data_IF_343702623336
#
_entry.id   IF_343702623336
#
_cell.length_a   1.000
_cell.length_b   1.000
_cell.length_c   1.000
_cell.angle_alpha   90.00
_cell.angle_beta   90.00
_cell.angle_gamma   90.00
#
_symmetry.space_group_name_H-M   'P 1'
#
loop_
_entity.id
_entity.type
_entity.pdbx_description
1 polymer ?
#
# COMPACT_ATOMS: atom_id res chain seq x y z
N UNK A 1 12.57 13.18 12.26
CA UNK A 1 11.33 11.98 11.38
C UNK A 1 11.44 13.10 10.47
N UNK A 2 12.05 13.72 9.13
CA UNK A 2 11.57 15.14 8.36
C UNK A 2 10.38 14.83 7.46
N UNK A 3 9.52 15.54 7.68
CA UNK A 3 8.17 15.23 7.16
C UNK A 3 8.40 15.14 5.78
N UNK A 4 8.04 14.17 5.20
CA UNK A 4 8.20 14.49 3.49
C UNK A 4 7.29 15.04 2.85
N UNK A 5 7.85 16.16 2.43
CA UNK A 5 6.77 17.13 1.58
C UNK A 5 5.98 16.32 0.70
N UNK A 6 4.63 17.49 0.55
CA UNK A 6 3.68 16.26 -0.07
C UNK A 6 4.35 17.06 -1.58
N UNK A 7 4.00 16.73 -2.74
CA UNK A 7 4.59 16.81 -3.78
C UNK A 7 3.52 17.69 -4.66
N UNK A 8 3.32 18.73 -4.90
CA UNK A 8 2.20 19.43 -5.86
C UNK A 8 1.65 18.88 -7.21
N UNK A 9 3.03 18.24 -7.40
CA UNK A 9 3.11 17.73 -9.06
C UNK A 9 3.87 16.06 -8.70
N UNK A 10 2.74 15.18 -9.38
CA UNK A 10 3.35 13.94 -9.29
C UNK A 10 3.40 13.42 -10.53
N UNK A 11 4.63 12.68 -10.94
CA UNK A 11 4.84 12.26 -12.49
C UNK A 11 5.06 10.85 -12.64
N UNK A 12 4.37 10.03 -13.32
CA UNK A 12 3.98 8.54 -13.33
C UNK A 12 4.03 8.20 -14.94
N UNK A 13 4.01 7.12 -15.06
CA UNK A 13 4.13 6.18 -16.09
C UNK A 13 2.65 5.50 -16.07
N UNK A 14 2.03 5.00 -16.87
CA UNK A 14 1.09 4.18 -16.84
C UNK A 14 1.51 2.49 -16.44
N UNK A 15 1.32 1.79 -16.08
CA UNK A 15 2.11 -0.14 -15.91
C UNK A 15 1.09 -0.79 -16.39
N UNK A 16 1.52 -1.53 -17.46
CA UNK A 16 0.99 -2.78 -17.89
C UNK A 16 0.96 -4.14 -17.52
N UNK A 17 0.29 -4.95 -16.13
CA UNK A 17 1.17 -6.56 -15.34
C UNK A 17 0.20 -7.42 -16.11
N UNK A 18 0.81 -8.57 -16.53
CA UNK A 18 -0.16 -9.40 -17.05
C UNK A 18 1.11 -10.95 -16.58
N UNK A 19 0.26 -11.90 -16.34
CA UNK A 19 0.57 -13.45 -16.04
C UNK A 19 0.97 -13.98 -17.05
N UNK A 20 2.39 -14.18 -17.05
CA UNK A 20 3.06 -14.64 -18.26
C UNK A 20 3.28 -16.53 -18.41
N UNK A 21 3.12 -16.68 -17.06
CA UNK A 21 3.64 -17.96 -16.69
C UNK A 21 2.73 -18.57 -14.99
N UNK A 22 2.12 -19.89 -15.39
CA UNK A 22 1.77 -20.31 -13.97
C UNK A 22 2.48 -21.62 -13.92
N UNK A 23 3.27 -22.02 -12.46
CA UNK A 23 4.32 -23.41 -12.15
C UNK A 23 4.19 -23.95 -11.00
N UNK A 24 2.66 -24.71 -10.51
CA UNK A 24 2.09 -24.98 -9.49
C UNK A 24 1.22 -23.68 -8.85
N UNK A 25 1.81 -23.20 -7.62
CA UNK A 25 1.55 -22.49 -6.87
C UNK A 25 2.28 -20.61 -7.37
N UNK A 26 2.84 -21.06 -7.95
CA UNK A 26 3.62 -19.86 -8.50
C UNK A 26 2.83 -19.24 -9.64
N UNK A 27 3.13 -17.44 -9.54
CA UNK A 27 2.77 -17.03 -10.80
C UNK A 27 3.77 -16.29 -11.37
N UNK A 28 3.81 -16.04 -12.31
CA UNK A 28 5.27 -14.75 -13.03
C UNK A 28 4.73 -14.37 -13.69
N UNK A 29 4.61 -13.25 -13.33
CA UNK A 29 4.36 -11.51 -13.47
C UNK A 29 4.95 -10.67 -14.92
N UNK A 30 4.50 -10.25 -15.66
CA UNK A 30 5.30 -9.33 -16.40
C UNK A 30 4.88 -7.86 -16.43
N UNK A 31 5.73 -6.93 -16.00
CA UNK A 31 5.21 -5.58 -15.97
C UNK A 31 5.72 -4.69 -17.04
N UNK A 32 5.19 -4.42 -17.82
CA UNK A 32 5.57 -3.21 -18.93
C UNK A 32 5.42 -2.05 -18.33
N UNK A 33 5.99 -0.63 -18.19
CA UNK A 33 6.18 0.54 -18.33
C UNK A 33 6.23 1.55 -19.21
N UNK A 34 4.89 2.15 -19.73
CA UNK A 34 4.47 3.04 -20.44
C UNK A 34 5.96 3.82 -20.88
N UNK A 35 6.16 4.15 -22.70
CA UNK A 35 7.12 5.39 -22.65
C UNK A 35 6.66 6.60 -22.17
N UNK A 36 5.54 6.86 -22.28
CA UNK A 36 4.83 8.35 -21.87
C UNK A 36 5.06 8.55 -20.25
N UNK A 37 6.06 9.20 -20.33
CA UNK A 37 6.24 10.00 -18.42
C UNK A 37 4.81 11.27 -18.62
N UNK A 38 3.80 10.79 -18.15
CA UNK A 38 2.62 11.89 -17.42
C UNK A 38 2.75 12.69 -16.18
N UNK A 39 1.95 13.40 -16.28
CA UNK A 39 1.93 14.44 -14.61
C UNK A 39 0.90 14.87 -14.40
N UNK A 40 0.34 14.79 -13.08
CA UNK A 40 -1.19 15.11 -12.40
C UNK A 40 -0.65 16.19 -11.56
N UNK A 41 -1.60 17.02 -11.29
CA UNK A 41 -0.98 18.39 -10.62
C UNK A 41 -2.16 17.68 -9.01
N UNK A 42 -1.47 17.86 -7.57
CA UNK A 42 -2.86 17.86 -6.60
C UNK A 42 -3.04 19.47 -5.90
N UNK A 43 -4.50 19.14 -6.16
CA UNK A 43 -5.07 20.31 -5.73
C UNK A 43 -4.84 19.98 -4.56
N UNK A 44 -4.90 21.02 -3.50
CA UNK A 44 -4.82 21.37 -1.87
C UNK A 44 -6.37 20.57 -1.25
N UNK A 45 -7.74 20.84 -1.68
CA UNK A 45 -8.42 20.25 -1.35
C UNK A 45 -9.65 19.58 -1.77
N UNK A 46 -9.39 19.27 -3.43
CA UNK A 46 -10.17 18.34 -4.42
C UNK A 46 -9.06 17.57 -4.62
N UNK A 47 -9.96 16.57 -5.03
CA UNK A 47 -9.16 14.89 -5.69
C UNK A 47 -9.26 15.35 -7.22
N UNK A 48 -7.25 15.44 -8.14
CA UNK A 48 -7.52 15.13 -9.22
C UNK A 48 -7.87 13.90 -10.01
N UNK A 49 -8.49 14.03 -11.01
CA UNK A 49 -8.22 12.60 -11.45
C UNK A 49 -8.68 12.95 -13.46
N UNK A 50 -8.32 11.94 -14.13
CA UNK A 50 -8.04 12.19 -15.20
C UNK A 50 -7.61 10.75 -16.22
N UNK A 51 -8.91 10.78 -17.51
CA UNK A 51 -8.97 9.55 -17.84
C UNK A 51 -7.70 9.31 -18.89
N UNK A 52 -6.86 8.21 -18.88
CA UNK A 52 -5.32 7.70 -20.04
C UNK A 52 -6.12 6.56 -20.59
N UNK A 53 -5.36 6.09 -21.40
CA UNK A 53 -5.46 5.15 -22.29
C UNK A 53 -3.62 4.28 -21.85
N UNK A 54 -4.05 2.94 -21.92
CA UNK A 54 -2.89 2.29 -21.55
C UNK A 54 -2.35 1.90 -22.98
N UNK A 55 -0.96 1.62 -23.49
CA UNK A 55 -0.21 2.23 -24.31
C UNK A 55 -0.33 0.95 -24.57
N UNK A 56 -0.45 -0.08 -24.09
CA UNK A 56 -0.29 -1.79 -24.29
C UNK A 56 -1.27 -2.45 -24.85
N UNK A 57 -2.25 -2.19 -24.48
CA UNK A 57 -3.77 -2.34 -24.41
C UNK A 57 -4.82 -1.97 -24.67
N UNK A 58 -4.77 -0.81 -24.89
CA UNK A 58 -5.49 0.18 -25.80
C UNK A 58 -6.99 0.72 -24.14
N UNK A 59 -6.28 -0.03 -22.76
CA UNK A 59 -7.71 -0.08 -22.21
C UNK A 59 -8.22 1.38 -21.87
N UNK A 60 -9.26 1.67 -21.51
CA UNK A 60 -9.08 3.09 -20.51
C UNK A 60 -9.04 3.05 -19.14
N UNK A 61 -8.23 3.94 -18.11
CA UNK A 61 -7.23 3.67 -17.07
C UNK A 61 -7.92 5.19 -16.43
N UNK A 62 -8.55 5.07 -15.06
CA UNK A 62 -8.85 6.30 -14.40
C UNK A 62 -7.30 6.47 -13.37
N UNK A 63 -7.10 7.73 -13.76
CA UNK A 63 -6.14 8.06 -12.59
C UNK A 63 -6.22 9.21 -11.68
N UNK A 64 -6.55 8.21 -10.34
CA UNK A 64 -6.89 9.36 -9.68
C UNK A 64 -5.68 9.28 -8.12
N UNK A 65 -5.80 11.02 -8.12
CA UNK A 65 -4.51 11.59 -7.29
C UNK A 65 -5.55 12.30 -6.12
N UNK A 66 -5.28 11.73 -5.13
CA UNK A 66 -6.28 12.41 -3.70
C UNK A 66 -5.25 13.63 -3.39
N UNK A 67 -6.48 14.75 -2.78
CA UNK A 67 -6.43 16.15 -2.71
C UNK A 67 -5.08 16.07 -1.30
N UNK A 68 -4.24 17.27 -1.03
CA UNK A 68 -3.31 17.31 0.07
C UNK A 68 -3.77 17.52 1.34
N UNK A 69 -4.89 17.81 1.21
CA UNK A 69 -6.45 18.14 2.90
C UNK A 69 -6.41 16.29 3.05
N UNK A 70 -6.67 15.62 2.15
CA UNK A 70 -6.80 13.98 2.40
C UNK A 70 -5.71 13.01 3.03
N UNK A 71 -4.29 13.31 2.30
CA UNK A 71 -3.34 12.91 2.75
C UNK A 71 -3.11 13.31 3.88
N UNK A 72 -3.03 14.62 4.40
CA UNK A 72 -2.70 15.11 5.66
C UNK A 72 -3.44 15.01 6.24
N UNK A 73 -4.61 14.44 6.60
CA UNK A 73 -5.61 13.60 7.43
C UNK A 73 -5.68 12.55 7.77
N UNK A 74 -4.89 11.27 6.34
CA UNK A 74 -4.35 10.44 6.83
C UNK A 74 -3.54 10.07 7.25
N UNK A 75 -2.34 10.47 6.89
CA UNK A 75 -1.04 10.82 7.69
C UNK A 75 -1.44 11.17 9.33
N UNK A 76 -2.12 11.99 9.48
CA UNK A 76 -2.56 12.30 10.89
C UNK A 76 -3.44 11.00 11.82
N UNK A 77 -4.59 10.30 10.87
CA UNK A 77 -4.61 9.40 11.71
C UNK A 77 -4.06 8.34 12.16
N UNK A 78 -2.71 7.70 11.30
CA UNK A 78 -2.11 6.71 10.85
C UNK A 78 -0.50 7.35 12.04
N UNK A 79 -0.66 8.09 12.41
CA UNK A 79 0.77 8.63 13.13
C UNK A 79 -0.06 8.85 14.56
N UNK A 80 -1.43 9.09 15.02
CA UNK A 80 -2.17 8.40 15.89
C UNK A 80 -2.00 7.07 16.60
N UNK A 81 -2.95 6.42 15.88
CA UNK A 81 -3.00 5.43 15.80
C UNK A 81 -2.00 4.07 15.88
N UNK A 82 -0.72 4.44 15.42
CA UNK A 82 0.17 3.17 15.58
C UNK A 82 0.88 3.10 16.79
N UNK A 83 0.83 4.56 17.72
CA UNK A 83 1.50 4.05 19.19
C UNK A 83 0.19 3.50 19.92
N UNK A 84 -1.02 3.42 19.42
CA UNK A 84 -1.33 2.62 20.17
C UNK A 84 -1.68 1.52 20.00
N UNK A 85 -1.23 0.88 18.82
CA UNK A 85 -1.07 -0.81 18.23
C UNK A 85 -0.01 -0.79 19.06
N UNK A 86 0.98 0.02 18.70
CA UNK A 86 2.85 -0.38 19.59
C UNK A 86 2.11 -0.68 21.24
N UNK A 87 1.39 0.13 21.79
CA UNK A 87 1.33 -0.55 23.31
C UNK A 87 0.54 -1.69 23.65
N UNK A 88 -0.18 -1.51 22.59
CA UNK A 88 -1.36 -3.09 22.97
C UNK A 88 -0.34 -4.60 22.27
N UNK A 89 0.53 -4.07 21.17
CA UNK A 89 1.40 -5.44 20.91
C UNK A 89 2.39 -5.71 22.21
N UNK A 90 2.89 -4.83 22.91
CA UNK A 90 3.50 -4.53 24.12
C UNK A 90 2.82 -5.36 25.45
N UNK A 91 1.80 -5.11 25.51
CA UNK A 91 0.81 -5.26 26.89
C UNK A 91 0.51 -6.82 26.29
N UNK A 92 -0.01 -6.91 25.24
CA UNK A 92 -0.40 -8.55 24.20
C UNK A 92 0.77 -9.59 24.90
N UNK A 93 2.32 -8.85 24.20
CA UNK A 93 3.55 -9.57 24.45
C UNK A 93 3.82 -9.95 25.66
N UNK A 94 3.77 -9.08 26.74
CA UNK A 94 3.80 -8.84 27.95
C UNK A 94 2.63 -10.11 28.84
N UNK A 95 1.75 -9.89 28.44
CA UNK A 95 0.73 -11.33 28.74
C UNK A 95 1.04 -12.56 28.40
N UNK A 96 1.19 -12.80 27.01
CA UNK A 96 2.18 -14.03 26.65
C UNK A 96 3.01 -14.33 27.71
N UNK A 97 4.24 -13.66 27.56
CA UNK A 97 5.27 -14.19 28.92
C UNK A 97 4.98 -14.64 30.20
N UNK A 98 3.79 -13.77 30.69
CA UNK A 98 3.70 -14.43 31.66
C UNK A 98 2.57 -16.12 31.92
N UNK A 99 1.93 -15.56 30.80
CA UNK A 99 1.13 -17.42 30.90
C UNK A 99 2.34 -18.53 30.64
N UNK A 100 2.93 -18.37 29.66
CA UNK A 100 4.51 -18.84 30.07
C UNK A 100 5.37 -18.91 31.45
N UNK A 101 4.98 -18.05 32.06
CA UNK A 101 6.12 -18.20 33.38
C UNK A 101 4.92 -19.10 34.57
N UNK A 102 3.67 -18.51 34.13
CA UNK A 102 3.24 -19.19 35.48
C UNK A 102 2.52 -20.61 35.14
N UNK A 103 2.58 -21.11 34.21
CA UNK A 103 1.75 -22.64 33.74
C UNK A 103 2.68 -23.18 34.32
N UNK A 104 1.97 -23.62 35.38
CA UNK A 104 2.72 -25.31 35.63
C UNK A 104 2.24 -26.51 35.20
N UNK A 105 1.53 -26.40 34.07
CA UNK A 105 1.44 -27.37 33.39
C UNK A 105 0.29 -27.15 32.48
N UNK A 106 0.77 -27.03 30.96
CA UNK A 106 -0.06 -26.50 29.74
C UNK A 106 -1.50 -27.65 29.76
N UNK A 107 -2.56 -27.11 30.53
CA UNK A 107 -3.92 -27.76 30.25
C UNK A 107 -4.63 -26.90 29.21
N UNK A 108 -5.68 -27.59 29.05
CA UNK A 108 -6.23 -27.07 27.24
C UNK A 108 -6.87 -25.91 27.11
N UNK A 109 -6.98 -25.51 28.42
CA UNK A 109 -7.52 -23.69 28.78
C UNK A 109 -5.97 -23.04 28.74
N UNK A 110 -5.25 -23.64 29.18
CA UNK A 110 -3.81 -22.84 29.19
C UNK A 110 -2.99 -22.38 27.51
N UNK A 111 -3.40 -23.83 26.68
CA UNK A 111 -3.13 -24.02 25.29
C UNK A 111 -3.81 -23.07 24.21
N UNK A 112 -5.05 -22.90 24.73
CA UNK A 112 -5.91 -21.73 24.30
C UNK A 112 -5.52 -20.51 24.63
N UNK A 113 -5.55 -19.75 25.84
CA UNK A 113 -4.88 -18.54 26.03
C UNK A 113 -3.67 -18.31 25.89
N UNK A 114 -3.10 -19.36 25.48
CA UNK A 114 -1.96 -18.94 24.76
C UNK A 114 -1.66 -18.69 23.18
N UNK A 115 -2.32 -19.71 22.84
CA UNK A 115 -2.93 -19.62 21.02
C UNK A 115 -3.53 -18.14 21.06
N UNK A 116 -4.00 -18.00 21.48
CA UNK A 116 -5.12 -16.50 21.10
C UNK A 116 -4.01 -14.98 21.80
N UNK A 117 -3.51 -15.12 22.59
CA UNK A 117 -2.32 -14.44 23.18
C UNK A 117 -1.45 -13.90 22.38
N UNK A 118 -0.72 -15.40 21.65
CA UNK A 118 0.26 -15.39 20.28
C UNK A 118 -0.63 -14.56 18.91
N UNK A 119 -1.68 -15.15 18.52
CA UNK A 119 -1.89 -14.65 17.31
C UNK A 119 -2.52 -12.91 17.96
N UNK A 120 -3.11 -12.31 18.90
CA UNK A 120 -3.16 -10.92 19.16
C UNK A 120 -2.18 -10.44 18.84
N UNK A 121 -1.24 -11.08 19.19
CA UNK A 121 0.52 -10.59 19.40
C UNK A 121 0.88 -9.97 17.67
N UNK A 122 0.83 -10.93 17.14
CA UNK A 122 1.30 -11.28 15.72
C UNK A 122 0.37 -9.91 14.99
N UNK A 123 -0.98 -9.94 15.00
CA UNK A 123 -1.83 -8.86 14.30
C UNK A 123 -1.44 -7.44 14.78
N UNK A 124 -1.43 -7.69 16.12
CA UNK A 124 -1.42 -6.46 16.66
C UNK A 124 -0.06 -5.40 16.38
N UNK A 125 1.42 -6.19 16.01
CA UNK A 125 2.30 -6.04 15.29
C UNK A 125 2.87 -5.90 13.94
N UNK A 126 1.78 -6.53 13.16
CA UNK A 126 1.48 -6.06 12.15
C UNK A 126 0.65 -4.93 11.79
N UNK A 127 -0.36 -4.47 12.69
CA UNK A 127 -1.10 -3.55 12.50
C UNK A 127 -0.17 -2.34 12.87
N UNK A 128 0.58 -2.38 13.82
CA UNK A 128 1.75 -1.41 13.82
C UNK A 128 2.93 -1.09 12.53
N UNK A 129 2.97 -1.96 12.41
CA UNK A 129 4.76 -1.96 10.99
C UNK A 129 3.44 -1.11 9.80
N UNK A 130 2.26 -1.93 10.07
CA UNK A 130 1.14 -1.51 8.58
C UNK A 130 0.56 0.45 8.79
N UNK A 131 0.23 0.86 9.81
CA UNK A 131 0.14 2.07 10.31
C UNK A 131 1.33 2.65 9.51
N UNK A 132 2.84 1.81 10.49
CA UNK A 132 4.30 2.86 10.35
C UNK A 132 4.28 3.45 8.54
N UNK A 133 4.43 2.27 7.56
CA UNK A 133 4.59 2.14 6.23
C UNK A 133 3.39 3.31 5.93
N UNK A 134 2.13 3.18 6.18
CA UNK A 134 0.90 4.15 5.30
C UNK A 134 1.02 5.48 5.96
N UNK A 135 1.58 5.65 6.81
CA UNK A 135 2.32 7.44 7.10
C UNK A 135 3.10 7.70 5.95
N UNK A 136 3.70 6.93 5.01
CA UNK A 136 4.79 7.15 4.52
C UNK A 136 4.12 7.17 2.37
N UNK A 137 2.82 6.43 2.23
CA UNK A 137 2.80 5.46 1.26
C UNK A 137 1.55 6.56 0.98
N UNK A 138 0.46 7.35 1.48
CA UNK A 138 -0.56 7.51 0.98
C UNK A 138 -0.60 8.82 -0.51
N UNK A 139 0.96 9.05 -0.95
CA UNK A 139 1.06 10.28 -1.54
C UNK A 139 1.10 9.87 -3.43
N UNK A 140 1.00 8.49 -3.44
CA UNK A 140 0.51 7.83 -5.11
C UNK A 140 -0.45 7.99 -5.71
N UNK A 141 -0.67 7.94 -6.74
CA UNK A 141 -1.81 7.98 -7.41
C UNK A 141 -2.89 6.29 -7.70
N UNK A 142 -3.85 6.27 -7.82
CA UNK A 142 -4.74 4.95 -7.98
C UNK A 142 -5.17 5.13 -8.99
N UNK A 143 -4.59 3.53 -10.12
CA UNK A 143 -5.43 3.65 -11.47
C UNK A 143 -6.15 2.29 -11.27
N UNK A 144 -7.04 2.66 -11.95
CA UNK A 144 -8.50 1.61 -11.93
C UNK A 144 -8.69 1.36 -14.02
N UNK A 145 -9.28 0.57 -14.25
CA UNK A 145 -9.61 -0.01 -15.38
C UNK A 145 -11.08 0.71 -15.42
N UNK A 146 -11.30 1.11 -16.23
CA UNK A 146 -12.93 2.08 -16.80
C UNK A 146 -13.50 1.69 -17.57
N UNK A 147 -12.97 0.76 -18.64
CA UNK A 147 -13.80 0.11 -19.77
C UNK A 147 -14.44 -0.89 -19.66
N UNK A 148 -13.61 -2.07 -19.09
CA UNK A 148 -14.14 -3.23 -19.00
C UNK A 148 -13.90 -3.79 -17.26
N UNK A 149 -14.32 -4.98 -17.31
CA UNK A 149 -13.82 -5.71 -16.40
C UNK A 149 -12.21 -6.09 -16.70
N UNK A 150 -11.52 -6.45 -15.49
CA UNK A 150 -9.84 -6.20 -16.05
C UNK A 150 -9.77 -8.24 -16.12
N UNK A 151 -9.50 -8.56 -17.65
CA UNK A 151 -9.21 -9.73 -17.55
C UNK A 151 -8.43 -10.88 -16.71
N UNK A 152 -8.66 -11.66 -16.37
CA UNK A 152 -8.28 -12.45 -15.05
C UNK A 152 -6.84 -12.14 -15.22
N UNK A 153 -5.64 -11.94 -14.66
CA UNK A 153 -4.54 -12.11 -14.59
C UNK A 153 -3.74 -10.91 -14.95
N UNK A 154 -4.51 -9.88 -15.84
CA UNK A 154 -4.23 -8.31 -16.33
C UNK A 154 -4.27 -7.42 -14.98
N UNK A 155 -3.57 -6.53 -14.61
CA UNK A 155 -3.16 -5.53 -13.30
C UNK A 155 -2.83 -4.31 -14.41
N UNK A 156 -3.42 -2.87 -13.98
CA UNK A 156 -3.05 -1.42 -14.34
C UNK A 156 -2.60 -0.77 -13.11
N UNK A 157 -1.28 -0.03 -13.23
CA UNK A 157 -0.73 0.25 -12.38
C UNK A 157 0.36 2.03 -12.54
N UNK A 158 0.73 2.26 -11.97
CA UNK A 158 1.83 3.25 -12.48
C UNK A 158 3.08 2.95 -11.64
N UNK A 159 4.00 3.52 -12.58
CA UNK A 159 5.50 3.59 -12.05
C UNK A 159 6.17 4.98 -11.78
N UNK A 160 7.00 5.35 -11.45
CA UNK A 160 7.91 6.78 -12.11
C UNK A 160 8.31 6.42 -12.82
N UNK A 161 8.52 7.81 -13.88
CA UNK A 161 9.06 7.72 -14.79
C UNK A 161 10.49 7.18 -14.95
N UNK A 162 11.04 6.53 -16.29
CA UNK A 162 12.56 6.25 -16.47
C UNK A 162 13.52 7.36 -16.68
N UNK A 163 14.48 7.59 -16.35
CA UNK A 163 15.56 8.46 -16.06
C UNK A 163 15.89 9.18 -17.09
N UNK A 164 15.60 8.02 -18.64
CA UNK A 164 15.86 8.92 -19.16
C UNK A 164 15.00 9.78 -20.07
N UNK A 165 13.65 9.67 -19.91
CA UNK A 165 12.52 10.50 -20.16
C UNK A 165 12.62 12.04 -19.37
N UNK A 166 13.27 12.34 -18.95
CA UNK A 166 13.84 13.35 -17.81
C UNK A 166 15.06 14.50 -18.56
N UNK A 167 15.73 14.04 -19.52
CA UNK A 167 16.52 14.81 -20.50
C UNK A 167 16.19 15.09 -20.88
N UNK A 168 14.91 14.61 -22.03
CA UNK A 168 14.33 15.16 -23.69
C UNK A 168 13.94 16.42 -23.76
N UNK A 169 13.12 16.93 -22.43
CA UNK A 169 12.38 18.43 -22.22
C UNK A 169 12.76 19.42 -21.73
N UNK A 170 14.12 19.86 -22.09
CA UNK A 170 14.14 21.54 -21.16
C UNK A 170 14.40 21.94 -22.90
#
# INVERSE_FOLDING_TARGET
>A
MVASEISDRFRYSITHTYVTRRVGDSTQTKTLVGAEARSLERFADRTNERSEHCEQCGARVRVVLRSAAEVRRRRRAHRLLWPVWAVLAVLSGWGLVQVVRTGDGLGYDDLFGLFFTAAGSVLLGYSTLRSLVLTQGFDTPVVTRTDDREPYGVQHGWSPPRPADVHDRT
#
